data_IF_040637176946
#
_entry.id   IF_040637176946
#
_cell.length_a   1.000
_cell.length_b   1.000
_cell.length_c   1.000
_cell.angle_alpha   90.00
_cell.angle_beta   90.00
_cell.angle_gamma   90.00
#
_symmetry.space_group_name_H-M   'P 1'
#
loop_
_entity.id
_entity.type
_entity.pdbx_description
1 polymer ?
#
# COMPACT_ATOMS: atom_id res chain seq x y z
N UNK A 1 56.46 -12.68 24.78
CA UNK A 1 56.35 -13.09 25.99
C UNK A 1 55.43 -13.33 27.01
N UNK A 2 54.35 -12.47 26.77
CA UNK A 2 53.38 -12.83 27.60
C UNK A 2 52.48 -13.56 27.63
N UNK A 3 51.95 -14.41 26.87
CA UNK A 3 51.34 -15.83 26.09
C UNK A 3 52.07 -16.78 26.56
N UNK A 4 53.38 -16.47 26.75
CA UNK A 4 54.04 -18.02 27.65
C UNK A 4 53.67 -18.15 29.38
N UNK A 5 53.58 -16.93 30.18
CA UNK A 5 53.93 -16.87 31.56
C UNK A 5 51.95 -17.40 31.80
N UNK A 6 51.29 -16.91 30.88
CA UNK A 6 49.66 -17.38 31.54
C UNK A 6 49.41 -18.93 31.47
N UNK A 7 50.64 -19.54 30.36
CA UNK A 7 50.24 -20.94 30.28
C UNK A 7 50.61 -21.67 31.80
N UNK A 8 51.75 -21.10 31.80
CA UNK A 8 52.43 -22.12 33.03
C UNK A 8 51.60 -22.04 34.40
N UNK A 9 51.00 -20.75 34.77
CA UNK A 9 49.64 -20.52 35.44
C UNK A 9 48.48 -21.27 35.85
N UNK A 10 48.73 -21.51 34.60
CA UNK A 10 46.84 -22.21 34.29
C UNK A 10 46.99 -23.67 34.63
N UNK A 11 48.30 -24.36 35.03
CA UNK A 11 48.52 -25.88 35.16
C UNK A 11 47.36 -26.24 36.80
N UNK A 12 46.47 -25.28 37.46
CA UNK A 12 45.81 -25.66 38.39
C UNK A 12 44.16 -25.21 38.07
N UNK A 13 43.87 -25.17 36.91
CA UNK A 13 42.43 -24.42 36.83
C UNK A 13 41.85 -25.87 35.81
N UNK A 14 41.04 -26.31 36.76
CA UNK A 14 40.05 -27.36 36.64
C UNK A 14 39.51 -27.20 35.26
N UNK A 15 39.16 -28.12 34.55
CA UNK A 15 38.45 -28.03 33.42
C UNK A 15 36.77 -27.63 33.73
N UNK A 16 36.39 -27.77 34.97
CA UNK A 16 34.85 -27.51 35.57
C UNK A 16 34.96 -25.33 35.39
N UNK A 17 36.11 -25.05 35.46
CA UNK A 17 36.46 -23.85 35.63
C UNK A 17 35.84 -23.00 34.33
N UNK A 18 36.39 -23.33 33.16
CA UNK A 18 36.77 -23.11 31.70
C UNK A 18 35.23 -23.57 31.31
N UNK A 19 34.68 -24.42 32.28
CA UNK A 19 32.95 -24.96 31.77
C UNK A 19 31.79 -23.48 31.79
N UNK A 20 32.47 -23.68 33.36
CA UNK A 20 31.82 -22.88 34.02
C UNK A 20 31.62 -21.42 33.73
N UNK A 21 32.89 -20.45 32.91
CA UNK A 21 33.20 -19.25 32.67
C UNK A 21 32.70 -19.47 31.01
N UNK A 22 32.63 -20.28 29.99
CA UNK A 22 32.35 -20.36 29.15
C UNK A 22 30.44 -20.79 29.41
N UNK A 23 30.20 -21.18 30.20
CA UNK A 23 28.83 -21.74 30.11
C UNK A 23 28.00 -20.15 30.77
N UNK A 24 28.24 -19.56 31.86
CA UNK A 24 28.18 -18.61 32.27
C UNK A 24 28.11 -17.38 30.82
N UNK A 25 28.97 -16.61 30.39
CA UNK A 25 29.27 -15.93 29.38
C UNK A 25 28.19 -15.54 28.53
N UNK A 26 28.07 -16.84 27.72
CA UNK A 26 27.77 -17.66 26.75
C UNK A 26 25.94 -17.53 27.16
N UNK A 27 25.91 -17.80 27.95
CA UNK A 27 23.69 -17.77 29.05
C UNK A 27 23.71 -16.29 29.42
N UNK A 28 24.56 -15.48 29.72
CA UNK A 28 24.50 -14.43 29.70
C UNK A 28 24.26 -13.44 28.86
N UNK A 29 24.59 -13.64 27.61
CA UNK A 29 24.39 -13.14 26.32
C UNK A 29 23.53 -13.33 25.59
N UNK A 30 23.44 -14.67 25.50
CA UNK A 30 21.67 -15.59 25.27
C UNK A 30 20.51 -14.82 26.02
N UNK A 31 20.41 -14.96 26.78
CA UNK A 31 19.19 -14.08 27.68
C UNK A 31 19.28 -13.21 27.85
N UNK A 32 20.51 -12.35 28.18
CA UNK A 32 20.39 -10.78 27.37
C UNK A 32 19.64 -10.45 26.12
N UNK A 33 20.24 -10.77 25.32
CA UNK A 33 19.58 -11.03 23.75
C UNK A 33 18.09 -11.16 23.58
N UNK A 34 17.42 -12.21 23.99
CA UNK A 34 16.51 -13.12 23.87
C UNK A 34 15.65 -12.15 24.98
N UNK A 35 15.81 -11.36 26.01
CA UNK A 35 15.10 -10.62 26.99
C UNK A 35 15.10 -8.92 25.80
N UNK A 36 15.76 -8.66 25.39
CA UNK A 36 15.83 -7.96 24.63
C UNK A 36 15.09 -7.85 23.49
N UNK A 37 15.00 -8.33 22.63
CA UNK A 37 13.90 -8.97 21.23
C UNK A 37 12.65 -8.67 22.33
N UNK A 38 12.21 -10.12 23.02
CA UNK A 38 10.67 -9.93 23.78
C UNK A 38 10.78 -8.41 24.20
N UNK A 39 11.26 -7.55 24.55
CA UNK A 39 11.40 -6.09 25.10
C UNK A 39 10.86 -5.16 23.76
N UNK A 40 11.24 -5.65 22.77
CA UNK A 40 11.11 -4.94 21.56
C UNK A 40 9.55 -5.15 21.13
N UNK A 41 9.26 -6.12 21.37
CA UNK A 41 7.25 -6.71 20.58
C UNK A 41 6.30 -6.91 21.65
N UNK A 42 7.20 -7.04 23.49
CA UNK A 42 5.99 -7.28 24.13
C UNK A 42 6.23 -5.88 25.50
N UNK A 43 5.38 -5.64 26.17
CA UNK A 43 5.75 -4.81 27.13
C UNK A 43 5.79 -5.68 28.40
N UNK A 44 6.66 -5.31 29.36
CA UNK A 44 7.04 -6.00 30.53
C UNK A 44 6.67 -5.26 31.34
N UNK A 45 5.87 -5.80 32.73
CA UNK A 45 5.68 -4.70 33.64
C UNK A 45 6.98 -4.76 34.63
N UNK A 46 7.13 -3.18 34.84
CA UNK A 46 8.50 -3.00 35.53
C UNK A 46 10.11 -2.67 35.02
N UNK A 47 9.73 -2.64 33.26
CA UNK A 47 10.81 -2.72 32.48
C UNK A 47 10.67 -1.46 31.72
N UNK A 48 11.40 -0.57 32.43
CA UNK A 48 11.25 1.56 31.05
C UNK A 48 11.57 0.64 29.64
N UNK A 49 10.96 1.36 28.67
CA UNK A 49 11.26 0.92 27.06
C UNK A 49 10.95 -0.44 27.10
N UNK A 50 10.21 -1.29 27.18
CA UNK A 50 9.48 -2.02 26.49
C UNK A 50 8.16 -2.00 25.43
N UNK A 51 7.97 -3.08 24.52
CA UNK A 51 7.02 -2.50 23.89
C UNK A 51 6.91 -1.41 22.77
N UNK A 52 8.05 -1.24 22.16
CA UNK A 52 8.54 -0.03 21.76
C UNK A 52 8.12 -0.44 20.43
N UNK A 53 7.55 -1.24 19.69
CA UNK A 53 6.74 -1.31 18.24
C UNK A 53 5.15 -0.82 18.55
N UNK A 54 4.30 -1.69 19.68
CA UNK A 54 3.53 -1.54 19.63
C UNK A 54 3.24 0.49 20.67
N UNK A 55 3.64 0.62 20.70
CA UNK A 55 3.85 2.13 21.44
C UNK A 55 3.75 3.11 20.08
N UNK A 56 4.69 2.48 18.90
CA UNK A 56 5.12 3.55 17.92
C UNK A 56 3.60 3.37 17.00
N UNK A 57 3.10 2.23 16.82
CA UNK A 57 2.18 2.04 15.77
C UNK A 57 1.47 3.07 15.26
N UNK A 58 1.08 4.46 15.71
CA UNK A 58 0.76 5.28 14.99
C UNK A 58 1.68 6.05 14.29
N UNK A 59 2.84 6.08 14.53
CA UNK A 59 4.10 6.48 13.50
C UNK A 59 3.68 5.59 12.54
N UNK A 60 4.06 4.19 12.64
CA UNK A 60 4.54 3.30 11.97
C UNK A 60 2.81 3.30 10.64
N UNK A 61 1.83 4.08 11.38
CA UNK A 61 1.07 3.67 10.24
C UNK A 61 1.28 5.24 9.46
N UNK A 62 1.18 6.36 10.12
CA UNK A 62 1.49 7.63 9.58
C UNK A 62 2.87 7.02 8.07
N UNK A 63 3.75 6.24 8.98
CA UNK A 63 5.00 6.17 8.08
C UNK A 63 4.69 5.35 6.77
N UNK A 64 3.87 4.75 7.05
CA UNK A 64 3.37 3.43 5.48
C UNK A 64 2.05 4.40 4.62
N UNK A 65 1.23 5.42 5.41
CA UNK A 65 0.37 6.37 4.20
C UNK A 65 1.43 7.29 3.73
N UNK A 66 2.40 7.54 4.18
CA UNK A 66 3.49 8.62 3.73
C UNK A 66 4.18 7.74 2.50
N UNK A 67 4.91 6.84 2.60
CA UNK A 67 5.67 6.01 1.59
C UNK A 67 4.29 5.59 -0.02
N UNK A 68 3.08 5.11 0.73
CA UNK A 68 2.41 5.06 -0.01
C UNK A 68 2.48 5.99 -1.24
N UNK A 69 1.45 7.34 -0.17
CA UNK A 69 1.45 8.27 -1.11
C UNK A 69 2.30 8.88 -1.39
N UNK A 70 3.37 8.79 -1.18
CA UNK A 70 4.86 9.58 -1.96
C UNK A 70 5.02 8.88 -3.54
N UNK A 71 5.26 7.38 -3.01
CA UNK A 71 5.86 6.48 -4.32
C UNK A 71 4.89 5.78 -5.29
N UNK A 72 3.65 5.39 -4.81
CA UNK A 72 2.64 4.98 -5.73
C UNK A 72 1.41 5.83 -6.16
N UNK A 73 1.21 7.28 -5.26
CA UNK A 73 0.38 8.20 -5.85
C UNK A 73 1.13 9.46 -6.27
N UNK A 74 2.02 9.89 -6.22
CA UNK A 74 2.81 10.50 -7.04
C UNK A 74 2.15 11.63 -7.83
N UNK A 75 1.83 12.91 -7.66
CA UNK A 75 1.04 13.49 -9.07
C UNK A 75 1.46 13.03 -10.36
N UNK A 76 2.83 12.95 -10.87
CA UNK A 76 3.12 13.02 -12.37
C UNK A 76 3.06 11.50 -12.45
N UNK A 77 3.42 10.79 -11.46
CA UNK A 77 3.70 9.19 -12.18
C UNK A 77 1.83 8.96 -12.07
N UNK A 78 1.16 9.22 -11.84
CA UNK A 78 -0.12 8.83 -11.28
C UNK A 78 -0.89 9.69 -12.72
N UNK A 79 -0.34 11.01 -13.50
CA UNK A 79 -0.90 11.64 -14.46
C UNK A 79 -0.38 10.83 -15.57
N UNK A 80 0.74 10.65 -15.67
CA UNK A 80 1.70 9.56 -17.06
C UNK A 80 0.75 8.01 -17.00
N UNK A 81 0.43 7.43 -16.02
CA UNK A 81 -0.11 6.29 -15.94
C UNK A 81 -1.68 6.44 -16.40
N UNK A 82 -2.39 6.96 -15.63
CA UNK A 82 -3.48 7.25 -16.36
C UNK A 82 -3.58 7.86 -17.47
N UNK A 83 -2.60 8.73 -18.15
CA UNK A 83 -2.83 9.26 -19.46
C UNK A 83 -2.62 8.02 -20.47
N UNK A 84 -1.26 6.87 -20.23
CA UNK A 84 -1.20 6.01 -21.38
C UNK A 84 -2.16 4.78 -21.13
N UNK A 85 -2.73 4.64 -19.75
CA UNK A 85 -4.22 3.64 -19.88
C UNK A 85 -5.59 4.07 -20.43
N UNK A 86 -5.37 5.64 -20.47
CA UNK A 86 -6.63 6.26 -21.26
C UNK A 86 -6.29 6.42 -22.55
N UNK A 87 -5.40 6.56 -23.38
CA UNK A 87 -4.65 6.15 -24.73
C UNK A 87 -4.96 5.16 -25.15
N UNK A 88 -4.39 4.15 -23.92
CA UNK A 88 -5.06 2.21 -24.71
C UNK A 88 -6.52 2.39 -24.62
N UNK A 89 -7.43 2.83 -23.74
CA UNK A 89 -8.55 2.76 -24.00
C UNK A 89 -9.86 3.33 -25.07
N UNK A 90 -8.73 4.71 -24.92
CA UNK A 90 -9.46 5.29 -26.61
C UNK A 90 -9.09 4.42 -27.72
N UNK A 91 -8.36 3.77 -27.89
CA UNK A 91 -8.00 3.08 -29.01
C UNK A 91 -8.54 1.43 -28.80
N UNK A 92 -9.54 1.34 -27.95
CA UNK A 92 -10.17 0.21 -27.58
C UNK A 92 -11.16 -0.01 -27.77
N UNK A 93 -12.67 -0.93 -28.46
CA UNK A 93 -13.60 -1.16 -28.44
C UNK A 93 -14.54 -1.32 -27.00
N UNK A 94 -13.72 -0.96 -26.22
CA UNK A 94 -14.12 -0.57 -25.04
C UNK A 94 -14.87 0.69 -24.62
N UNK A 95 -14.13 1.96 -25.49
CA UNK A 95 -14.81 3.53 -25.45
C UNK A 95 -16.30 3.17 -26.04
N UNK A 96 -16.48 2.31 -27.12
CA UNK A 96 -17.88 2.00 -27.49
C UNK A 96 -18.55 1.63 -27.22
N UNK A 97 -18.13 0.54 -26.48
CA UNK A 97 -19.13 -0.40 -25.29
C UNK A 97 -19.63 0.84 -24.34
N UNK A 98 -18.66 1.83 -23.47
CA UNK A 98 -18.82 2.44 -22.61
C UNK A 98 -20.01 3.39 -23.11
N UNK A 99 -19.97 3.82 -24.04
CA UNK A 99 -20.71 4.92 -24.70
C UNK A 99 -22.11 4.00 -24.91
N UNK A 100 -21.97 2.63 -25.50
CA UNK A 100 -23.24 2.34 -25.78
C UNK A 100 -24.00 1.68 -24.38
N UNK A 101 -23.27 1.65 -23.62
CA UNK A 101 -23.71 1.50 -21.92
C UNK A 101 -24.74 2.86 -21.56
N UNK A 102 -24.14 3.23 -21.58
CA UNK A 102 -24.04 4.43 -21.23
C UNK A 102 -25.99 5.54 -22.12
N UNK A 103 -25.94 5.20 -23.48
CA UNK A 103 -26.81 5.41 -24.17
C UNK A 103 -27.98 4.32 -23.85
N UNK A 104 -27.92 3.03 -23.29
CA UNK A 104 -28.96 2.73 -22.73
C UNK A 104 -29.72 2.85 -21.44
N UNK A 105 -29.31 3.58 -20.57
CA UNK A 105 -29.66 4.51 -19.44
C UNK A 105 -30.95 5.07 -19.95
N UNK A 106 -31.89 4.76 -18.27
CA UNK A 106 -33.04 5.63 -18.06
C UNK A 106 -32.64 6.69 -18.60
N UNK A 107 -31.75 7.87 -18.09
CA UNK A 107 -31.44 8.87 -18.19
C UNK A 107 -31.33 9.70 -19.39
N UNK A 108 -30.63 8.79 -19.94
CA UNK A 108 -30.40 9.31 -21.82
C UNK A 108 -31.61 9.21 -22.40
N UNK A 109 -32.20 8.09 -22.27
CA UNK A 109 -33.46 7.94 -22.50
C UNK A 109 -34.76 9.01 -22.32
N UNK A 110 -34.32 9.65 -21.31
CA UNK A 110 -35.03 10.92 -20.51
C UNK A 110 -34.96 11.83 -21.46
N UNK A 111 -33.64 12.15 -21.79
CA UNK A 111 -32.47 13.54 -22.19
C UNK A 111 -33.46 13.69 -23.40
N UNK A 112 -33.21 12.12 -24.16
CA UNK A 112 -33.43 11.93 -25.51
C UNK A 112 -35.17 12.75 -25.78
N UNK A 113 -36.10 12.27 -25.02
CA UNK A 113 -37.20 12.75 -25.19
C UNK A 113 -37.38 13.92 -25.01
N UNK A 114 -36.68 14.56 -23.73
CA UNK A 114 -36.87 16.22 -23.64
C UNK A 114 -36.57 17.05 -24.68
N UNK A 115 -35.61 16.68 -25.44
CA UNK A 115 -35.10 17.20 -26.81
C UNK A 115 -35.63 16.90 -27.79
N UNK A 116 -36.39 15.85 -28.34
CA UNK A 116 -37.16 15.65 -28.83
C UNK A 116 -38.64 16.51 -28.94
N UNK A 117 -38.65 16.61 -27.33
CA UNK A 117 -40.22 17.53 -27.38
C UNK A 117 -40.16 18.86 -27.52
N UNK A 118 -38.59 19.41 -26.97
CA UNK A 118 -38.61 20.70 -27.02
C UNK A 118 -37.97 20.94 -29.07
N UNK A 119 -37.58 20.17 -29.76
CA UNK A 119 -37.64 20.04 -31.08
C UNK A 119 -38.85 20.31 -31.46
N UNK A 120 -40.00 19.20 -31.08
CA UNK A 120 -41.59 19.25 -31.36
C UNK A 120 -42.22 20.57 -31.08
N UNK A 121 -41.57 21.77 -30.10
CA UNK A 121 -42.58 22.35 -29.77
C UNK A 121 -41.57 23.75 -30.52
N UNK A 122 -40.15 23.71 -31.07
CA UNK A 122 -40.37 25.01 -32.17
C UNK A 122 -41.36 25.06 -33.24
N UNK A 123 -40.86 25.75 -34.09
CA UNK A 123 -41.30 26.50 -35.09
C UNK A 123 -41.26 25.07 -36.54
N UNK A 124 -39.65 24.66 -36.38
CA UNK A 124 -39.92 23.50 -37.65
C UNK A 124 -40.28 22.05 -37.38
N UNK A 125 -40.48 21.84 -35.90
CA UNK A 125 -41.11 20.71 -35.17
C UNK A 125 -42.86 20.83 -35.11
N UNK A 126 -43.49 22.23 -35.34
CA UNK A 126 -44.90 22.33 -35.19
C UNK A 126 -45.39 22.23 -37.17
N UNK A 127 -44.71 22.83 -37.66
CA UNK A 127 -45.10 22.62 -39.24
C UNK A 127 -44.52 20.81 -39.81
N UNK A 128 -43.39 20.73 -38.77
CA UNK A 128 -43.36 18.84 -39.06
C UNK A 128 -44.63 18.56 -38.82
N UNK A 129 -44.99 18.37 -37.58
CA UNK A 129 -46.11 17.84 -36.97
C UNK A 129 -47.59 18.20 -37.79
N UNK A 130 -47.88 19.17 -38.30
CA UNK A 130 -48.95 19.40 -39.03
C UNK A 130 -48.50 18.49 -40.34
N UNK A 131 -47.38 18.62 -41.08
CA UNK A 131 -47.23 17.33 -42.08
C UNK A 131 -47.26 15.60 -41.56
N UNK A 132 -48.16 15.59 -40.38
CA UNK A 132 -48.27 14.28 -39.84
C UNK A 132 -47.28 13.83 -39.31
N UNK A 133 -45.62 14.27 -39.31
CA UNK A 133 -45.17 13.52 -38.60
C UNK A 133 -44.38 13.99 -37.18
N UNK A 134 -45.00 13.41 -36.49
CA UNK A 134 -44.45 13.79 -34.75
C UNK A 134 -43.23 13.58 -34.64
N UNK A 135 -42.41 14.24 -34.15
CA UNK A 135 -40.82 13.93 -33.54
C UNK A 135 -41.01 13.10 -33.01
N UNK A 136 -41.68 12.72 -31.73
CA UNK A 136 -41.98 11.38 -31.31
C UNK A 136 -41.98 10.32 -31.71
N UNK A 137 -42.70 10.27 -32.81
CA UNK A 137 -42.40 9.39 -33.97
C UNK A 137 -41.30 8.73 -34.68
N UNK A 138 -40.73 9.75 -34.65
CA UNK A 138 -39.24 9.49 -35.05
C UNK A 138 -38.21 9.09 -34.51
N UNK A 139 -38.82 9.30 -33.15
CA UNK A 139 -37.03 8.73 -32.27
C UNK A 139 -36.58 7.07 -32.04
N UNK A 140 -37.44 6.24 -32.43
CA UNK A 140 -36.77 5.02 -33.00
C UNK A 140 -35.67 5.21 -34.19
N UNK A 141 -36.15 6.02 -35.43
CA UNK A 141 -35.10 6.30 -36.16
C UNK A 141 -33.85 7.55 -35.81
N UNK A 142 -34.11 8.39 -35.10
CA UNK A 142 -32.83 9.00 -34.32
C UNK A 142 -32.45 8.54 -33.19
N UNK A 143 -32.61 7.75 -32.79
CA UNK A 143 -32.10 6.94 -31.55
C UNK A 143 -30.76 6.43 -31.77
N UNK A 144 -30.63 5.27 -33.11
CA UNK A 144 -29.57 4.16 -34.14
C UNK A 144 -28.34 5.65 -34.41
N UNK A 145 -29.22 6.33 -34.79
CA UNK A 145 -28.43 7.63 -35.25
C UNK A 145 -27.48 8.38 -34.55
N UNK A 146 -28.41 8.96 -33.57
CA UNK A 146 -27.51 9.63 -32.16
C UNK A 146 -26.64 8.23 -31.58
N UNK A 147 -27.21 7.19 -31.52
CA UNK A 147 -25.89 6.00 -31.52
C UNK A 147 -24.84 5.74 -31.78
N UNK A 148 -24.70 5.91 -33.55
CA UNK A 148 -23.57 5.46 -34.24
C UNK A 148 -22.88 6.81 -34.17
N UNK A 149 -23.28 7.98 -34.25
CA UNK A 149 -22.44 9.19 -34.26
C UNK A 149 -21.93 9.05 -32.66
N UNK A 150 -22.40 9.32 -31.62
CA UNK A 150 -21.36 9.13 -30.21
C UNK A 150 -20.70 8.01 -30.12
N UNK A 151 -21.15 6.25 -30.84
CA UNK A 151 -20.07 5.53 -31.20
C UNK A 151 -18.53 6.10 -31.84
N UNK A 152 -18.92 7.06 -32.76
CA UNK A 152 -17.87 7.18 -33.97
C UNK A 152 -16.89 8.15 -33.04
N UNK A 153 -17.58 9.24 -32.51
CA UNK A 153 -17.10 10.16 -31.37
C UNK A 153 -16.38 9.71 -30.04
N UNK A 154 -16.66 8.18 -29.17
CA UNK A 154 -16.34 7.82 -28.60
C UNK A 154 -15.15 7.78 -28.25
N UNK A 155 -13.88 7.75 -29.20
CA UNK A 155 -12.49 7.73 -29.01
C UNK A 155 -11.94 8.84 -29.16
N UNK A 156 -12.29 9.67 -29.90
CA UNK A 156 -12.12 11.15 -29.95
C UNK A 156 -12.29 11.95 -28.63
N UNK A 157 -13.40 11.51 -27.84
CA UNK A 157 -13.53 11.88 -26.27
C UNK A 157 -12.64 11.47 -25.41
N UNK A 158 -12.52 9.90 -25.58
CA UNK A 158 -11.41 9.63 -24.79
C UNK A 158 -9.93 10.03 -25.05
N UNK A 159 -10.03 10.46 -26.13
CA UNK A 159 -8.54 10.82 -26.49
C UNK A 159 -8.36 12.21 -25.45
N UNK A 160 -9.41 13.27 -25.98
CA UNK A 160 -9.98 14.43 -25.60
C UNK A 160 -9.68 14.72 -23.59
N UNK A 161 -10.04 13.77 -23.25
CA UNK A 161 -9.85 13.19 -22.14
C UNK A 161 -8.61 13.06 -21.46
N UNK A 162 -7.82 11.93 -22.46
CA UNK A 162 -6.28 12.05 -21.93
C UNK A 162 -5.63 13.07 -22.04
N UNK A 163 -5.83 13.88 -22.95
CA UNK A 163 -5.55 15.31 -23.02
C UNK A 163 -5.58 16.40 -22.56
N UNK A 164 -6.64 16.20 -21.89
CA UNK A 164 -7.40 17.00 -20.55
C UNK A 164 -6.57 17.05 -19.33
N UNK A 165 -6.96 17.98 -18.74
CA UNK A 165 -6.55 18.25 -17.57
C UNK A 165 -7.48 17.21 -16.48
N UNK A 166 -6.75 16.01 -16.88
CA UNK A 166 -6.88 15.18 -15.44
C UNK A 166 -7.60 15.46 -13.80
N UNK A 167 -8.14 15.23 -13.10
CA UNK A 167 -8.53 15.31 -11.79
C UNK A 167 -7.62 15.06 -10.81
N UNK A 168 -6.21 14.58 -11.07
CA UNK A 168 -5.11 13.71 -10.51
C UNK A 168 -5.21 14.30 -8.85
N UNK A 169 -5.29 15.74 -8.85
CA UNK A 169 -5.29 15.86 -7.19
C UNK A 169 -6.50 15.62 -6.59
N UNK A 170 -7.67 15.34 -6.99
CA UNK A 170 -8.71 14.75 -6.55
C UNK A 170 -9.05 13.45 -6.33
N UNK A 171 -8.08 12.84 -7.24
CA UNK A 171 -7.76 11.45 -7.24
C UNK A 171 -7.14 10.68 -6.13
N UNK A 172 -6.27 11.70 -5.96
CA UNK A 172 -5.17 11.59 -4.92
C UNK A 172 -5.64 10.89 -3.64
N UNK A 173 -6.64 12.87 -3.48
CA UNK A 173 -6.86 13.50 -1.91
C UNK A 173 -8.25 12.18 -1.62
N UNK A 174 -9.31 11.66 -2.59
CA UNK A 174 -9.53 10.48 -1.96
C UNK A 174 -9.40 9.69 -1.88
N UNK A 175 -8.17 9.40 -2.61
CA UNK A 175 -7.30 7.68 -1.81
C UNK A 175 -6.55 7.98 -0.71
N UNK A 176 -6.01 9.07 -0.44
CA UNK A 176 -5.32 9.56 1.02
C UNK A 176 -6.76 9.61 2.20
N UNK A 177 -7.96 9.98 1.71
CA UNK A 177 -8.85 9.69 2.63
C UNK A 177 -9.18 8.65 3.07
N UNK A 178 -9.34 7.37 1.68
CA UNK A 178 -9.83 5.99 2.19
C UNK A 178 -8.74 5.48 2.49
N UNK A 179 -7.55 5.92 2.54
CA UNK A 179 -6.09 4.71 3.02
C UNK A 179 -6.24 5.54 4.19
N UNK A 180 -6.64 6.43 4.99
CA UNK A 180 -6.69 7.07 6.28
C UNK A 180 -8.15 6.06 6.91
N UNK A 181 -8.46 5.67 6.38
CA UNK A 181 -10.01 5.27 7.36
C UNK A 181 -8.93 3.47 7.52
N UNK A 182 -8.40 2.76 6.44
CA UNK A 182 -8.26 1.78 6.11
C UNK A 182 -6.93 1.55 7.53
N UNK A 183 -6.32 2.59 7.54
CA UNK A 183 -5.27 2.78 8.44
C UNK A 183 -5.66 2.90 9.81
N UNK A 184 -6.73 3.42 9.93
CA UNK A 184 -7.65 3.40 11.41
C UNK A 184 -7.30 1.99 12.02
N UNK A 185 -8.26 0.80 11.27
CA UNK A 185 -8.34 -0.38 11.50
C UNK A 185 -7.07 -1.12 11.79
N UNK A 186 -5.48 -0.39 11.33
CA UNK A 186 -4.74 -0.84 11.94
C UNK A 186 -4.02 -0.66 13.47
N UNK A 187 -4.54 -1.40 14.37
CA UNK A 187 -4.30 -1.51 16.09
C UNK A 187 -2.83 -2.37 16.08
N UNK A 188 -2.19 -1.67 17.09
CA UNK A 188 -1.14 -2.31 17.48
C UNK A 188 -0.96 -3.61 17.72
N UNK A 189 -1.75 -4.34 17.72
CA UNK A 189 -1.94 -5.75 17.78
C UNK A 189 -1.37 -6.16 16.14
N UNK A 190 -1.85 -5.20 15.10
CA UNK A 190 -1.51 -5.77 13.80
C UNK A 190 -0.28 -5.53 13.16
N UNK A 191 -0.04 -4.39 13.63
CA UNK A 191 1.57 -3.30 13.54
C UNK A 191 2.45 -4.94 14.09
N UNK A 192 2.51 -4.88 15.40
CA UNK A 192 3.62 -6.06 16.23
C UNK A 192 3.33 -7.11 14.76
N UNK A 193 2.51 -7.45 14.86
CA UNK A 193 2.32 -9.15 13.87
C UNK A 193 3.13 -8.94 12.67
N UNK A 194 2.97 -8.17 12.17
CA UNK A 194 3.40 -7.59 10.49
C UNK A 194 4.79 -7.57 11.20
N UNK A 195 5.78 -6.70 11.84
CA UNK A 195 6.50 -6.66 11.67
C UNK A 195 7.62 -8.04 12.12
N UNK A 196 7.21 -8.37 13.67
CA UNK A 196 7.00 -9.68 14.22
C UNK A 196 7.46 -10.97 13.07
N UNK A 197 6.32 -10.49 12.32
CA UNK A 197 6.45 -11.75 11.12
C UNK A 197 7.68 -11.47 10.11
N UNK A 198 8.02 -10.40 9.89
CA UNK A 198 9.38 -9.72 8.88
C UNK A 198 10.52 -10.33 10.14
N UNK A 199 10.70 -10.11 11.04
CA UNK A 199 11.41 -9.99 11.58
C UNK A 199 11.98 -11.28 12.80
N UNK A 200 11.10 -11.54 12.94
CA UNK A 200 11.18 -12.93 14.23
C UNK A 200 13.00 -13.87 13.44
N UNK A 201 12.68 -13.95 12.16
CA UNK A 201 13.70 -14.74 11.92
C UNK A 201 15.09 -14.90 11.50
N UNK A 202 15.00 -13.16 11.21
CA UNK A 202 16.96 -12.29 11.44
C UNK A 202 16.92 -11.68 13.14
N UNK A 203 15.69 -11.53 13.71
CA UNK A 203 16.26 -11.70 15.32
C UNK A 203 16.73 -12.56 15.84
N UNK A 204 16.26 -13.78 15.69
CA UNK A 204 16.64 -14.92 16.32
C UNK A 204 18.08 -15.32 16.29
N UNK A 205 18.42 -15.21 15.02
CA UNK A 205 20.31 -15.20 14.64
C UNK A 205 20.91 -14.18 15.76
N UNK A 206 20.73 -13.62 16.00
CA UNK A 206 21.46 -12.06 17.21
C UNK A 206 20.91 -13.06 18.63
N UNK A 207 20.36 -13.85 19.25
CA UNK A 207 20.62 -14.83 20.27
C UNK A 207 21.76 -15.57 19.81
N UNK A 208 21.74 -16.56 19.07
CA UNK A 208 22.72 -17.46 18.34
C UNK A 208 23.98 -16.58 18.73
N UNK A 209 24.22 -15.49 18.01
CA UNK A 209 25.64 -15.03 17.67
C UNK A 209 25.90 -14.13 19.45
N UNK A 210 24.58 -13.70 20.37
CA UNK A 210 25.29 -13.47 21.68
C UNK A 210 25.71 -14.58 22.58
N UNK A 211 25.09 -15.86 22.35
CA UNK A 211 25.81 -17.31 22.86
C UNK A 211 27.03 -16.84 22.55
N UNK A 212 27.20 -17.18 21.21
CA UNK A 212 28.91 -17.08 20.52
C UNK A 212 29.94 -16.33 20.52
N UNK A 213 29.24 -15.16 20.81
CA UNK A 213 30.22 -14.31 21.49
C UNK A 213 30.35 -13.90 22.75
N UNK A 214 29.58 -14.40 23.82
CA UNK A 214 29.83 -14.97 25.07
C UNK A 214 30.80 -15.49 26.02
N UNK A 215 30.18 -16.86 25.34
CA UNK A 215 31.35 -18.20 25.20
C UNK A 215 32.87 -17.50 24.25
N UNK A 216 32.74 -16.54 23.40
CA UNK A 216 34.36 -16.23 22.87
C UNK A 216 35.16 -15.30 24.02
N UNK A 217 34.14 -14.61 24.87
CA UNK A 217 34.52 -13.96 25.68
C UNK A 217 34.85 -14.41 27.22
N UNK A 218 34.39 -15.62 27.26
CA UNK A 218 34.13 -16.28 28.67
C UNK A 218 35.43 -17.23 28.26
N UNK A 219 35.99 -17.43 27.22
CA UNK A 219 37.56 -18.27 27.09
C UNK A 219 38.54 -16.84 27.15
N UNK A 220 38.45 -15.86 26.67
CA UNK A 220 39.34 -14.90 26.64
C UNK A 220 39.51 -14.35 28.40
N UNK A 221 38.80 -14.09 29.04
CA UNK A 221 38.76 -14.06 30.20
C UNK A 221 39.38 -15.28 30.79
N UNK A 222 39.31 -16.59 31.05
CA UNK A 222 39.95 -17.45 31.59
C UNK A 222 41.53 -17.44 30.86
N UNK A 223 41.73 -16.86 29.76
CA UNK A 223 42.83 -17.06 29.18
C UNK A 223 43.92 -16.01 29.82
N UNK A 224 43.35 -14.51 30.22
CA UNK A 224 43.62 -14.02 30.73
C UNK A 224 43.48 -13.38 32.42
N UNK A 225 43.76 -14.50 32.77
CA UNK A 225 43.68 -14.88 34.10
C UNK A 225 43.30 -14.52 35.11
N UNK A 226 41.55 -13.89 34.60
CA UNK A 226 40.58 -13.69 35.26
C UNK A 226 39.37 -14.67 36.34
#
# INVERSE_FOLDING_TARGET
MVIGIALHKGAGVSAGFWIFYFGLFGFAGGITNWIAIKMLFDEIPGVYGSGIIPKQFKQIRTTIKRMVMETFFEPKFLEKQLRERLSKYANSDAAREAVSSLMSTPEFESALDEKLNQFGSGMTGTMLKMLGLDPMVMKPYVKPFVEGVAEDCAPFLAQMLAEGNLPVLQLRDEVDRLMEERLKELTAEKVKALIEDIMREHLGWLVVWGVIFGIVIGIICVVAGF
#
